data_IF_006475766104
#
_entry.id   IF_006475766104
#
_cell.length_a   1.000
_cell.length_b   1.000
_cell.length_c   1.000
_cell.angle_alpha   90.00
_cell.angle_beta   90.00
_cell.angle_gamma   90.00
#
_symmetry.space_group_name_H-M   'P 1'
#
loop_
_entity.id
_entity.type
_entity.pdbx_description
1 polymer ?
#
# COMPACT_ATOMS: atom_id res chain seq x y z
N UNK A 1 -19.98 -19.89 3.51
CA UNK A 1 -19.04 -18.61 3.56
C UNK A 1 -19.43 -17.37 2.77
N UNK A 2 -19.91 -16.65 2.87
CA UNK A 2 -20.26 -15.26 2.43
C UNK A 2 -18.76 -15.17 1.36
N UNK A 3 -18.83 -15.21 0.11
CA UNK A 3 -17.74 -14.46 -0.70
C UNK A 3 -17.11 -13.16 -0.23
N UNK A 4 -15.59 -13.59 0.19
CA UNK A 4 -14.93 -12.36 0.31
C UNK A 4 -14.31 -11.52 -0.96
N UNK A 5 -15.06 -10.38 -1.48
CA UNK A 5 -14.36 -9.77 -2.46
C UNK A 5 -13.30 -8.86 -2.41
N UNK A 6 -11.89 -9.04 -2.97
CA UNK A 6 -11.10 -8.10 -2.63
C UNK A 6 -11.29 -6.59 -3.44
N UNK A 7 -12.23 -6.62 -4.23
CA UNK A 7 -12.76 -5.38 -4.87
C UNK A 7 -14.19 -5.46 -5.74
N UNK A 8 -14.86 -4.39 -5.39
CA UNK A 8 -16.53 -4.44 -6.24
C UNK A 8 -16.46 -3.17 -6.97
N UNK A 9 -17.25 -3.44 -8.03
CA UNK A 9 -17.29 -2.03 -8.86
C UNK A 9 -18.90 -2.46 -9.24
N UNK A 10 -19.58 -1.48 -9.51
CA UNK A 10 -21.01 -1.69 -9.57
C UNK A 10 -21.42 -0.38 -11.02
N UNK A 11 -21.62 -0.35 -11.70
CA UNK A 11 -22.54 0.16 -12.85
C UNK A 11 -21.33 1.43 -13.06
N UNK A 12 -20.01 1.00 -13.22
CA UNK A 12 -18.90 2.43 -13.08
C UNK A 12 -18.77 2.69 -14.64
N UNK A 13 -19.07 4.35 -14.35
CA UNK A 13 -18.51 4.77 -15.59
C UNK A 13 -17.82 5.89 -15.34
N UNK A 14 -16.68 5.85 -16.44
CA UNK A 14 -16.13 7.21 -16.45
C UNK A 14 -15.54 7.88 -17.75
N UNK A 15 -15.87 8.91 -17.93
CA UNK A 15 -15.99 10.25 -19.17
C UNK A 15 -15.51 11.47 -18.94
N UNK A 16 -13.88 11.31 -19.70
CA UNK A 16 -13.12 12.62 -19.62
C UNK A 16 -14.16 13.67 -19.71
N UNK A 17 -13.52 15.04 -19.71
CA UNK A 17 -14.23 16.61 -19.63
C UNK A 17 -14.05 16.67 -21.04
N UNK A 18 -15.76 16.98 -21.89
CA UNK A 18 -14.92 16.90 -23.51
C UNK A 18 -14.75 16.03 -23.97
N UNK A 19 -15.46 14.83 -23.69
CA UNK A 19 -15.26 13.76 -24.39
C UNK A 19 -16.56 13.32 -25.26
N UNK A 20 -16.77 12.78 -26.06
CA UNK A 20 -18.20 12.18 -26.45
C UNK A 20 -18.88 11.25 -26.03
N UNK A 21 -18.11 10.38 -25.64
CA UNK A 21 -17.82 9.09 -24.82
C UNK A 21 -17.21 8.97 -23.68
N UNK A 22 -18.05 7.70 -23.04
CA UNK A 22 -17.32 7.16 -21.86
C UNK A 22 -15.71 6.37 -22.35
N UNK A 23 -15.17 6.31 -21.84
CA UNK A 23 -13.43 5.76 -21.72
C UNK A 23 -13.61 4.51 -21.22
N UNK A 24 -14.84 4.27 -19.96
CA UNK A 24 -15.05 3.38 -19.27
C UNK A 24 -16.79 3.10 -19.35
N UNK A 25 -17.23 2.18 -19.65
CA UNK A 25 -18.76 2.22 -19.88
C UNK A 25 -19.22 0.97 -18.99
N UNK A 26 -20.26 1.00 -17.59
CA UNK A 26 -21.61 0.21 -17.02
C UNK A 26 -20.18 -0.96 -16.52
N UNK A 27 -19.31 -1.14 -16.16
CA UNK A 27 -18.42 -1.99 -15.44
C UNK A 27 -19.09 -2.03 -14.44
N UNK A 28 -19.65 -3.46 -14.69
CA UNK A 28 -19.57 -4.15 -12.84
C UNK A 28 -18.72 -5.21 -12.83
N UNK A 29 -17.45 -5.75 -11.87
CA UNK A 29 -16.97 -6.36 -11.71
C UNK A 29 -17.03 -6.85 -10.14
N UNK A 30 -16.53 -7.94 -9.76
CA UNK A 30 -16.15 -8.52 -8.26
C UNK A 30 -15.12 -9.11 -8.45
N UNK A 31 -13.94 -9.11 -7.40
CA UNK A 31 -12.39 -9.54 -7.96
C UNK A 31 -12.65 -10.32 -6.08
N UNK A 32 -12.57 -11.77 -6.60
CA UNK A 32 -11.86 -12.63 -5.02
C UNK A 32 -10.70 -12.36 -4.57
N UNK A 33 -10.51 -12.71 -3.37
CA UNK A 33 -9.17 -12.44 -2.70
C UNK A 33 -8.30 -13.58 -3.42
N UNK A 34 -7.25 -13.30 -3.17
CA UNK A 34 -6.37 -14.10 -4.33
C UNK A 34 -6.73 -14.62 -5.91
N UNK A 35 -7.28 -13.53 -6.35
CA UNK A 35 -7.24 -13.67 -8.21
C UNK A 35 -6.57 -13.13 -8.34
N UNK A 36 -5.43 -13.33 -9.32
CA UNK A 36 -4.23 -13.03 -10.23
C UNK A 36 -5.41 -12.70 -11.80
N UNK A 37 -5.28 -11.65 -11.99
CA UNK A 37 -5.96 -10.83 -12.94
C UNK A 37 -5.37 -10.13 -14.15
N UNK A 38 -5.16 -10.73 -15.50
CA UNK A 38 -4.53 -9.45 -16.32
C UNK A 38 -5.39 -8.74 -17.16
N UNK A 39 -5.27 -7.48 -17.03
CA UNK A 39 -6.20 -6.75 -17.74
C UNK A 39 -5.76 -6.27 -19.21
N UNK A 40 -5.89 -6.66 -20.73
CA UNK A 40 -5.82 -6.67 -21.56
C UNK A 40 -6.76 -5.71 -22.52
N UNK A 41 -6.18 -5.65 -23.61
CA UNK A 41 -6.78 -4.28 -24.73
C UNK A 41 -5.87 -3.29 -25.46
N UNK A 42 -6.38 -2.99 -26.36
CA UNK A 42 -6.16 -1.77 -26.75
C UNK A 42 -5.38 -0.83 -26.47
N UNK A 43 -4.45 0.56 -27.13
CA UNK A 43 -4.64 1.56 -26.18
C UNK A 43 -5.20 2.65 -26.19
N UNK A 44 -5.75 3.15 -25.06
CA UNK A 44 -6.88 3.95 -25.01
C UNK A 44 -8.27 3.40 -24.69
N UNK A 45 -8.12 2.04 -24.42
CA UNK A 45 -8.94 1.12 -24.08
C UNK A 45 -9.96 1.55 -22.58
N UNK A 46 -8.75 2.56 -21.66
CA UNK A 46 -9.33 2.71 -20.39
C UNK A 46 -8.34 2.16 -19.90
N UNK A 47 -7.59 1.04 -19.86
CA UNK A 47 -6.94 -0.08 -18.54
C UNK A 47 -6.33 0.55 -17.66
N UNK A 48 -5.48 1.86 -17.62
CA UNK A 48 -4.68 2.36 -16.68
C UNK A 48 -5.89 3.50 -15.80
N UNK A 49 -7.12 3.92 -16.63
CA UNK A 49 -7.93 4.60 -15.80
C UNK A 49 -8.93 3.52 -15.06
N UNK A 50 -8.91 2.27 -15.32
CA UNK A 50 -9.39 1.15 -14.10
C UNK A 50 -8.67 1.04 -13.20
N UNK A 51 -7.33 0.83 -13.67
CA UNK A 51 -5.99 0.58 -12.53
C UNK A 51 -6.24 1.68 -11.37
N UNK A 52 -6.21 3.42 -11.43
CA UNK A 52 -6.20 4.63 -10.91
C UNK A 52 -7.39 4.61 -10.32
N UNK A 53 -8.34 4.42 -10.56
CA UNK A 53 -9.52 4.02 -10.09
C UNK A 53 -9.90 3.55 -9.05
N UNK A 54 -9.42 1.99 -9.43
CA UNK A 54 -9.16 0.64 -8.33
C UNK A 54 -7.95 1.42 -7.08
N UNK A 55 -7.25 1.76 -7.38
CA UNK A 55 -5.86 2.62 -6.66
C UNK A 55 -6.80 3.72 -5.65
N UNK A 56 -7.94 4.12 -5.98
CA UNK A 56 -8.62 5.26 -5.28
C UNK A 56 -7.88 6.77 -5.76
N UNK A 57 -7.09 7.18 -6.95
CA UNK A 57 -6.26 7.91 -6.88
C UNK A 57 -7.64 8.80 -8.50
N UNK A 58 -8.17 8.25 -8.94
CA UNK A 58 -9.33 9.16 -9.95
C UNK A 58 -10.34 8.57 -8.94
N UNK A 59 -11.36 9.48 -8.62
CA UNK A 59 -12.22 9.62 -8.17
C UNK A 59 -13.34 9.82 -8.39
N UNK A 60 -12.99 10.64 -9.95
CA UNK A 60 -14.29 11.47 -10.81
C UNK A 60 -15.04 10.24 -11.68
N UNK A 61 -15.70 9.63 -11.17
CA UNK A 61 -16.58 8.54 -11.85
C UNK A 61 -17.73 8.39 -11.30
N UNK A 62 -19.37 7.44 -12.32
CA UNK A 62 -20.00 7.52 -11.88
C UNK A 62 -20.44 6.17 -11.53
N UNK A 63 -21.08 5.83 -10.62
CA UNK A 63 -21.74 4.42 -10.41
C UNK A 63 -20.59 4.06 -8.92
N UNK A 64 -20.16 3.32 -8.93
CA UNK A 64 -19.68 2.53 -7.02
C UNK A 64 -18.57 2.03 -7.58
N UNK A 65 -17.46 1.98 -6.93
CA UNK A 65 -16.21 1.23 -6.88
C UNK A 65 -15.53 1.38 -5.10
N UNK A 66 -15.35 0.21 -4.57
CA UNK A 66 -14.86 -0.41 -3.31
C UNK A 66 -13.94 -1.15 -2.97
N UNK A 67 -12.75 -0.98 -2.42
CA UNK A 67 -12.18 -2.42 -1.98
C UNK A 67 -12.80 -3.19 -0.83
N UNK A 68 -12.86 -4.28 -0.71
CA UNK A 68 -13.59 -5.17 0.56
C UNK A 68 -12.71 -4.85 1.51
N UNK A 69 -13.67 -5.14 2.65
CA UNK A 69 -13.12 -5.17 4.46
C UNK A 69 -12.15 -5.66 4.79
N UNK A 70 -10.92 -4.80 5.38
CA UNK A 70 -9.52 -4.90 5.63
C UNK A 70 -8.86 -5.35 4.54
N UNK A 71 -9.08 -4.69 3.14
CA UNK A 71 -8.16 -4.96 1.91
C UNK A 71 -7.32 -3.82 2.00
N UNK A 72 -5.94 -3.59 1.88
CA UNK A 72 -5.34 -2.11 1.59
C UNK A 72 -4.84 -2.26 0.28
N UNK A 73 -4.73 -1.57 -0.71
CA UNK A 73 -4.84 -1.45 -2.07
C UNK A 73 -3.35 -0.73 -2.73
N UNK A 74 -2.41 -1.19 -2.89
CA UNK A 74 -0.88 -1.03 -3.32
C UNK A 74 -1.16 -1.13 -4.70
N UNK A 75 -0.92 0.59 -5.51
CA UNK A 75 -0.69 1.08 -6.80
C UNK A 75 0.51 1.34 -7.04
N UNK A 76 1.77 0.71 -8.30
CA UNK A 76 2.25 0.97 -8.27
C UNK A 76 2.60 2.08 -9.94
N UNK A 77 3.10 2.29 -9.95
CA UNK A 77 3.26 3.65 -11.48
C UNK A 77 3.61 3.09 -12.67
N UNK A 78 3.58 3.30 -13.54
CA UNK A 78 4.12 3.02 -14.74
C UNK A 78 5.77 3.60 -14.96
N UNK A 79 6.08 4.86 -14.46
CA UNK A 79 6.87 5.82 -14.36
C UNK A 79 7.18 5.98 -12.68
N UNK A 80 7.67 4.96 -11.68
CA UNK A 80 8.13 5.09 -10.44
C UNK A 80 8.84 6.53 -9.70
N UNK A 81 8.83 7.13 -9.47
CA UNK A 81 9.22 8.13 -8.55
C UNK A 81 10.18 7.55 -7.15
N UNK A 82 11.35 7.85 -7.81
CA UNK A 82 12.82 7.67 -7.09
C UNK A 82 12.82 8.70 -6.65
N UNK A 83 13.95 8.58 -4.94
CA UNK A 83 15.01 9.61 -4.95
C UNK A 83 16.14 9.19 -5.63
N UNK A 84 16.30 10.15 -6.45
CA UNK A 84 18.07 10.22 -7.16
C UNK A 84 19.10 10.46 -5.79
N UNK A 85 18.52 10.97 -4.37
CA UNK A 85 19.86 11.01 -3.67
C UNK A 85 19.91 9.99 -2.87
N UNK A 86 19.01 8.88 -3.07
CA UNK A 86 19.10 7.50 -2.46
C UNK A 86 20.33 7.02 -2.96
N UNK A 87 20.25 5.87 -2.29
CA UNK A 87 21.16 4.27 -2.54
C UNK A 87 19.47 3.61 -3.45
N UNK A 88 19.94 2.04 -3.61
CA UNK A 88 18.74 1.72 -4.65
C UNK A 88 17.83 0.51 -3.02
N UNK A 89 18.72 0.26 -2.08
CA UNK A 89 18.21 -0.14 -0.53
C UNK A 89 17.48 1.05 -0.07
N UNK A 90 18.04 2.28 0.31
CA UNK A 90 17.22 3.10 1.02
C UNK A 90 15.70 3.28 0.47
N UNK A 91 15.72 3.29 -1.57
CA UNK A 91 14.61 3.34 -1.66
C UNK A 91 13.82 2.62 -1.46
N UNK A 92 14.48 1.30 -1.65
CA UNK A 92 13.34 0.06 -1.40
C UNK A 92 12.46 -0.11 -0.02
N UNK A 93 13.72 0.40 1.28
CA UNK A 93 13.92 0.95 2.43
C UNK A 93 12.18 1.45 2.67
N UNK A 94 12.38 2.70 1.98
CA UNK A 94 10.98 3.61 1.49
C UNK A 94 10.00 3.14 2.07
N UNK A 95 9.75 1.71 0.61
CA UNK A 95 8.56 1.16 1.02
C UNK A 95 7.98 0.10 2.26
N UNK A 96 9.11 -0.07 2.93
CA UNK A 96 9.01 -0.48 4.15
C UNK A 96 9.16 0.50 5.41
N UNK A 97 8.85 2.05 5.62
CA UNK A 97 9.75 3.05 6.03
C UNK A 97 8.85 2.95 7.64
N UNK A 98 7.39 2.36 7.76
CA UNK A 98 6.73 2.50 8.60
C UNK A 98 7.14 0.93 9.74
N UNK A 99 7.67 0.00 8.74
CA UNK A 99 8.52 -1.50 9.78
C UNK A 99 9.84 -1.06 10.21
N UNK A 100 10.45 -0.13 8.96
CA UNK A 100 12.26 0.92 9.36
C UNK A 100 11.75 1.39 10.56
N UNK A 101 11.03 2.40 10.63
CA UNK A 101 10.90 3.35 11.81
C UNK A 101 10.57 2.99 12.99
N UNK A 102 9.61 1.74 13.24
CA UNK A 102 9.49 1.21 14.59
C UNK A 102 10.87 0.50 14.96
N UNK A 103 11.95 -0.30 14.21
CA UNK A 103 12.85 -0.93 14.09
C UNK A 103 13.24 -0.11 14.80
N UNK A 104 13.85 0.89 14.32
CA UNK A 104 14.97 1.71 14.01
C UNK A 104 14.43 3.03 15.82
N UNK A 105 13.26 3.13 16.18
CA UNK A 105 12.95 3.54 17.14
C UNK A 105 12.79 2.52 18.33
N UNK A 106 12.73 1.39 18.06
CA UNK A 106 13.15 0.18 19.57
C UNK A 106 14.57 0.58 19.69
N UNK A 107 15.30 0.44 18.62
CA UNK A 107 17.14 0.91 19.01
C UNK A 107 17.20 1.78 19.52
N UNK A 108 16.56 3.09 19.37
CA UNK A 108 17.41 4.11 19.62
C UNK A 108 16.66 4.65 21.27
N UNK A 109 15.78 3.64 21.63
CA UNK A 109 15.11 3.47 22.75
C UNK A 109 15.71 3.02 23.85
N UNK A 110 16.30 1.70 23.42
CA UNK A 110 17.59 0.63 23.76
C UNK A 110 19.01 1.67 24.35
N UNK A 111 19.57 2.65 23.85
CA UNK A 111 20.06 3.54 23.60
C UNK A 111 20.06 4.58 24.97
N UNK A 112 18.99 5.48 24.75
CA UNK A 112 18.03 6.07 25.39
C UNK A 112 18.00 5.77 27.23
N UNK A 113 17.99 4.36 26.93
CA UNK A 113 18.02 3.96 28.82
C UNK A 113 19.40 3.39 29.11
N UNK A 114 20.29 4.22 28.44
CA UNK A 114 21.42 4.12 29.11
C UNK A 114 21.82 5.84 29.77
N UNK A 115 21.25 6.72 29.57
CA UNK A 115 21.07 8.26 30.00
C UNK A 115 20.99 7.38 31.75
N UNK A 116 21.68 8.74 31.93
CA UNK A 116 21.51 8.86 33.80
C UNK A 116 20.26 9.08 34.39
N UNK A 117 19.57 9.70 32.98
CA UNK A 117 18.08 10.32 33.74
C UNK A 117 17.02 9.97 32.82
N UNK A 118 17.24 8.49 32.49
CA UNK A 118 16.19 7.96 31.51
C UNK A 118 15.02 7.82 32.32
N UNK A 119 13.78 8.09 32.12
CA UNK A 119 12.04 7.47 32.12
C UNK A 119 12.33 6.08 31.59
N UNK A 120 12.60 4.88 32.70
CA UNK A 120 12.77 3.45 32.07
C UNK A 120 11.54 3.64 32.11
N UNK A 121 10.48 3.53 33.13
CA UNK A 121 8.36 2.87 33.32
C UNK A 121 8.23 3.92 31.56
N UNK A 122 8.41 4.40 31.27
CA UNK A 122 7.49 5.28 30.05
C UNK A 122 8.94 4.48 28.93
N UNK A 123 9.77 4.64 28.58
CA UNK A 123 10.76 3.77 27.84
C UNK A 123 10.76 1.87 27.74
N UNK A 124 10.60 1.95 28.08
CA UNK A 124 10.20 0.32 29.11
C UNK A 124 8.42 0.41 27.95
N UNK A 125 7.78 0.80 28.43
CA UNK A 125 6.25 0.71 27.92
C UNK A 125 6.25 0.73 26.33
N UNK A 126 6.93 1.94 25.90
CA UNK A 126 7.06 1.99 24.52
C UNK A 126 7.95 1.41 23.56
N UNK A 127 8.59 0.61 24.43
CA UNK A 127 9.35 -0.61 23.53
C UNK A 127 8.74 -2.00 24.03
N UNK A 128 7.82 -2.25 24.63
CA UNK A 128 6.93 -3.17 24.76
C UNK A 128 5.48 -3.38 23.87
N UNK A 129 5.38 -1.95 23.17
CA UNK A 129 4.10 -1.53 22.90
C UNK A 129 4.78 -2.18 20.90
N UNK A 130 6.06 -1.22 20.89
CA UNK A 130 6.68 -1.50 19.57
C UNK A 130 6.89 -2.94 19.32
N UNK A 131 7.64 -3.79 19.92
CA UNK A 131 7.83 -5.03 19.95
C UNK A 131 6.78 -5.63 19.79
N UNK A 132 5.45 -5.56 20.35
CA UNK A 132 4.18 -6.14 20.01
C UNK A 132 3.30 -5.75 18.71
N UNK A 133 4.02 -4.90 17.68
CA UNK A 133 3.56 -4.23 16.50
C UNK A 133 5.10 -4.65 15.30
N UNK A 134 5.86 -5.03 15.81
CA UNK A 134 7.26 -5.32 15.29
C UNK A 134 7.24 -6.87 14.84
N UNK A 135 6.81 -7.79 16.20
CA UNK A 135 6.77 -9.46 16.34
C UNK A 135 5.36 -9.28 15.06
N UNK A 136 4.13 -8.61 15.17
CA UNK A 136 3.06 -8.71 14.39
C UNK A 136 3.17 -8.96 12.95
N UNK A 137 4.18 -8.37 12.38
CA UNK A 137 4.96 -7.47 11.08
C UNK A 137 5.76 -8.13 10.92
N UNK A 138 5.96 -9.62 11.17
CA UNK A 138 7.53 -10.13 10.92
C UNK A 138 8.88 -9.37 10.77
N UNK A 139 8.64 -7.91 11.44
CA UNK A 139 9.56 -6.39 11.42
C UNK A 139 11.40 -7.33 11.57
N UNK A 140 11.16 -8.33 12.44
CA UNK A 140 12.64 -8.64 12.88
C UNK A 140 13.23 -8.95 11.81
N UNK A 141 12.91 -9.45 10.58
CA UNK A 141 13.35 -9.81 9.31
C UNK A 141 13.73 -9.11 8.00
N UNK A 142 13.21 -7.88 8.58
CA UNK A 142 13.20 -6.27 7.57
C UNK A 142 14.33 -6.64 6.51
N UNK A 143 15.62 -6.73 7.16
CA UNK A 143 17.00 -6.77 6.28
C UNK A 143 16.79 -8.01 5.33
N UNK A 144 16.71 -8.76 5.71
CA UNK A 144 16.92 -10.08 5.15
C UNK A 144 15.47 -9.51 4.09
N UNK A 145 14.44 -9.33 4.43
CA UNK A 145 13.54 -9.40 3.44
C UNK A 145 13.91 -8.49 2.27
N UNK A 146 14.42 -6.90 2.60
CA UNK A 146 15.01 -5.61 1.71
C UNK A 146 16.15 -6.58 0.62
N UNK A 147 16.93 -7.47 1.22
CA UNK A 147 17.97 -8.21 0.17
C UNK A 147 17.56 -9.08 -0.54
N UNK A 148 16.43 -9.72 -0.03
CA UNK A 148 15.37 -10.45 -1.31
C UNK A 148 14.92 -9.90 -2.26
N UNK A 149 14.87 -8.96 -1.95
CA UNK A 149 13.99 -7.63 -2.63
C UNK A 149 14.54 -7.26 -3.72
N UNK A 150 16.17 -7.02 -3.83
CA UNK A 150 17.04 -6.30 -4.35
C UNK A 150 17.35 -7.38 -5.78
#
# INVERSE_FOLDING_TARGET
MAAQYAYVMKNMTKTFPGAQKPVLSDISLQFYQGAKIGIVGPNGAGKSTLIKIMAGIDKDYTGEAWAGENITVGYLEQEPQLDESKTVLENVKDGARAIADMVDRFNAIGMEMAEEDADFDALGAEMSELQDKIDAVDGWTLDNQLEIAM
#
